data_IF_531705968937
#
_entry.id   IF_531705968937
#
_cell.length_a   1.000
_cell.length_b   1.000
_cell.length_c   1.000
_cell.angle_alpha   90.00
_cell.angle_beta   90.00
_cell.angle_gamma   90.00
#
_symmetry.space_group_name_H-M   'P 1'
#
loop_
_entity.id
_entity.type
_entity.pdbx_description
1 polymer ?
#
# COMPACT_ATOMS: atom_id res chain seq x y z
N UNK A 1 -75.81 -79.09 -20.22
CA UNK A 1 -75.21 -79.01 -19.17
C UNK A 1 -74.16 -77.94 -18.79
N UNK A 2 -74.92 -76.97 -18.60
CA UNK A 2 -74.01 -76.20 -17.20
C UNK A 2 -72.54 -76.21 -17.24
N UNK A 3 -71.74 -74.36 -16.94
CA UNK A 3 -72.14 -73.70 -16.18
C UNK A 3 -71.54 -72.50 -16.85
N UNK A 4 -72.02 -71.23 -16.48
CA UNK A 4 -70.87 -69.89 -16.26
C UNK A 4 -69.85 -69.49 -15.67
N UNK A 5 -69.11 -68.57 -15.91
CA UNK A 5 -68.29 -67.64 -15.03
C UNK A 5 -67.88 -66.77 -15.81
N UNK A 6 -68.02 -65.47 -15.37
CA UNK A 6 -67.30 -64.08 -15.61
C UNK A 6 -66.14 -64.16 -15.18
N UNK A 7 -64.77 -63.22 -15.69
CA UNK A 7 -64.33 -61.54 -15.08
C UNK A 7 -63.06 -61.53 -15.76
N UNK A 8 -62.96 -60.38 -15.45
CA UNK A 8 -62.04 -59.24 -15.28
C UNK A 8 -61.14 -58.78 -16.52
N UNK A 9 -61.15 -57.72 -17.07
CA UNK A 9 -59.96 -56.89 -17.54
C UNK A 9 -59.05 -56.53 -16.53
N UNK A 10 -57.59 -57.36 -16.70
CA UNK A 10 -56.96 -56.12 -16.10
C UNK A 10 -55.49 -55.49 -16.98
N UNK A 11 -55.98 -54.14 -17.12
CA UNK A 11 -55.02 -53.34 -17.64
C UNK A 11 -53.66 -52.62 -16.92
N UNK A 12 -52.91 -53.62 -17.06
CA UNK A 12 -51.77 -53.22 -16.67
C UNK A 12 -51.11 -51.73 -17.34
N UNK A 13 -51.19 -50.56 -16.16
CA UNK A 13 -50.54 -49.87 -16.59
C UNK A 13 -49.14 -49.94 -15.95
N UNK A 14 -48.20 -49.60 -17.24
CA UNK A 14 -46.85 -49.32 -17.45
C UNK A 14 -46.22 -47.94 -16.87
N UNK A 15 -46.15 -47.80 -15.52
CA UNK A 15 -45.55 -45.72 -14.75
C UNK A 15 -43.89 -46.55 -15.17
N UNK A 16 -43.43 -45.83 -16.24
CA UNK A 16 -41.96 -45.95 -16.46
C UNK A 16 -41.74 -44.16 -16.00
N UNK A 17 -41.21 -44.45 -14.61
CA UNK A 17 -40.41 -43.23 -14.02
C UNK A 17 -39.45 -42.39 -14.60
N UNK A 18 -39.89 -41.06 -14.90
CA UNK A 18 -39.19 -40.06 -15.66
C UNK A 18 -37.95 -39.66 -14.58
N UNK A 19 -36.87 -40.39 -15.01
CA UNK A 19 -35.67 -40.34 -14.12
C UNK A 19 -35.42 -38.53 -14.88
N UNK A 20 -35.98 -37.86 -14.07
CA UNK A 20 -35.00 -36.12 -13.88
C UNK A 20 -33.61 -36.18 -13.41
N UNK A 21 -32.79 -36.38 -13.89
CA UNK A 21 -31.37 -35.92 -13.44
C UNK A 21 -31.21 -35.06 -12.70
N UNK A 22 -30.68 -34.49 -11.60
CA UNK A 22 -30.55 -33.40 -11.20
C UNK A 22 -29.74 -32.39 -11.78
N UNK A 23 -30.35 -31.59 -12.01
CA UNK A 23 -29.52 -30.37 -12.66
C UNK A 23 -28.06 -29.98 -11.37
N UNK A 24 -26.88 -30.62 -11.27
CA UNK A 24 -26.27 -30.16 -9.98
C UNK A 24 -26.17 -28.82 -10.76
N UNK A 25 -26.52 -27.90 -10.28
CA UNK A 25 -26.38 -26.36 -9.71
C UNK A 25 -24.61 -26.53 -9.82
N UNK A 26 -23.78 -26.49 -10.62
CA UNK A 26 -22.31 -25.74 -10.32
C UNK A 26 -22.41 -24.63 -9.88
N UNK A 27 -22.37 -24.74 -8.54
CA UNK A 27 -22.18 -23.46 -7.76
C UNK A 27 -21.02 -22.80 -8.55
N UNK A 28 -21.02 -21.49 -9.17
CA UNK A 28 -19.61 -21.30 -10.16
C UNK A 28 -18.36 -21.36 -9.57
N UNK A 29 -17.31 -22.26 -10.07
CA UNK A 29 -16.17 -22.48 -9.42
C UNK A 29 -16.03 -21.34 -8.32
N UNK A 30 -15.67 -21.46 -7.26
CA UNK A 30 -14.54 -20.66 -6.87
C UNK A 30 -13.76 -20.36 -7.56
N UNK A 31 -13.72 -19.08 -7.65
CA UNK A 31 -12.36 -17.97 -8.47
C UNK A 31 -11.39 -18.25 -7.69
N UNK A 32 -10.69 -19.41 -8.07
CA UNK A 32 -9.77 -19.48 -7.10
C UNK A 32 -8.65 -18.13 -6.89
N UNK A 33 -8.31 -17.73 -5.90
CA UNK A 33 -7.82 -16.04 -5.62
C UNK A 33 -6.65 -15.55 -6.56
N UNK A 34 -5.94 -17.18 -6.60
CA UNK A 34 -4.72 -17.15 -8.06
C UNK A 34 -4.94 -17.13 -9.11
N UNK A 35 -6.01 -17.27 -9.98
CA UNK A 35 -6.78 -17.34 -11.27
C UNK A 35 -6.07 -15.56 -11.73
N UNK A 36 -6.66 -14.75 -10.35
CA UNK A 36 -6.55 -13.52 -11.45
C UNK A 36 -4.71 -12.98 -11.46
N UNK A 37 -3.91 -13.53 -11.10
CA UNK A 37 -2.54 -14.04 -10.96
C UNK A 37 -2.16 -14.36 -12.47
N UNK A 38 -0.48 -14.14 -12.71
CA UNK A 38 0.45 -14.98 -13.71
C UNK A 38 2.05 -14.16 -12.99
N UNK A 39 3.02 -15.31 -13.25
CA UNK A 39 4.34 -15.13 -12.83
C UNK A 39 5.19 -15.28 -14.14
N UNK A 40 5.59 -14.54 -15.20
CA UNK A 40 6.10 -14.40 -16.45
C UNK A 40 5.26 -15.17 -17.35
N UNK A 41 4.25 -14.86 -17.18
CA UNK A 41 2.94 -15.11 -18.20
C UNK A 41 2.42 -16.71 -18.04
N UNK A 42 2.42 -16.92 -16.93
CA UNK A 42 2.27 -18.31 -16.61
C UNK A 42 1.11 -18.33 -15.21
N UNK A 43 0.65 -19.04 -15.57
CA UNK A 43 -0.95 -19.32 -13.70
C UNK A 43 -0.41 -20.02 -13.03
N UNK A 44 0.30 -19.48 -11.70
CA UNK A 44 0.47 -20.11 -10.66
C UNK A 44 -0.28 -20.99 -10.38
N UNK A 45 0.39 -21.80 -9.39
CA UNK A 45 -0.53 -23.26 -8.81
C UNK A 45 -1.28 -22.60 -8.10
N UNK A 46 -2.72 -23.01 -8.41
CA UNK A 46 -4.46 -23.00 -7.74
C UNK A 46 -4.13 -23.36 -6.49
N UNK A 47 -3.17 -24.05 -5.47
CA UNK A 47 -3.15 -24.30 -3.81
C UNK A 47 -1.94 -23.79 -3.15
N UNK A 48 -1.01 -22.88 -4.04
CA UNK A 48 -0.27 -21.67 -3.37
C UNK A 48 -1.28 -21.14 -2.63
N UNK A 49 -0.38 -20.82 -1.06
CA UNK A 49 -0.70 -19.97 -0.10
C UNK A 49 -0.03 -18.72 0.18
N UNK A 50 0.46 -18.65 -1.19
CA UNK A 50 1.32 -17.56 -1.31
C UNK A 50 2.29 -17.50 -2.69
N UNK A 51 2.43 -16.30 -3.31
CA UNK A 51 2.91 -15.99 -4.43
C UNK A 51 4.12 -15.57 -4.82
N UNK A 52 5.54 -16.16 -5.92
CA UNK A 52 6.64 -16.21 -5.57
C UNK A 52 7.29 -16.10 -7.09
N UNK A 53 8.06 -15.28 -7.67
CA UNK A 53 8.87 -15.26 -8.88
C UNK A 53 9.64 -16.40 -8.60
N UNK A 54 10.72 -15.91 -7.82
CA UNK A 54 11.56 -16.90 -7.55
C UNK A 54 13.34 -16.52 -7.85
N UNK A 55 14.12 -16.94 -8.22
CA UNK A 55 15.49 -16.42 -8.82
C UNK A 55 15.13 -15.86 -10.31
N UNK A 56 15.87 -14.82 -10.62
CA UNK A 56 15.97 -14.35 -11.27
C UNK A 56 14.82 -13.06 -12.02
N UNK A 57 14.83 -12.19 -12.77
CA UNK A 57 14.25 -11.30 -12.93
C UNK A 57 12.80 -11.53 -13.99
N UNK A 58 11.50 -11.22 -12.86
CA UNK A 58 10.40 -12.28 -13.30
C UNK A 58 9.05 -11.04 -12.79
N UNK A 59 8.56 -11.13 -13.59
CA UNK A 59 7.14 -10.55 -14.13
C UNK A 59 5.89 -10.85 -13.73
N UNK A 60 5.31 -10.47 -12.23
CA UNK A 60 4.13 -10.72 -11.51
C UNK A 60 2.78 -10.02 -11.81
N UNK A 61 1.66 -10.14 -12.23
CA UNK A 61 0.66 -9.70 -12.85
C UNK A 61 -0.24 -9.82 -12.22
N UNK A 62 -1.02 -9.66 -11.34
CA UNK A 62 -2.23 -9.87 -10.43
C UNK A 62 -3.51 -8.56 -10.77
N UNK A 63 -4.77 -9.17 -11.04
CA UNK A 63 -5.81 -7.98 -10.69
C UNK A 63 -6.72 -8.82 -9.42
N UNK A 64 -7.30 -7.59 -9.23
CA UNK A 64 -8.65 -8.07 -7.83
C UNK A 64 -7.97 -7.40 -6.68
N UNK A 65 -9.21 -8.34 -5.93
CA UNK A 65 -8.75 -8.44 -4.44
C UNK A 65 -8.15 -9.56 -3.45
N UNK A 66 -6.55 -9.13 -3.42
CA UNK A 66 -6.13 -10.35 -3.74
C UNK A 66 -5.57 -10.93 -1.76
N UNK A 67 -5.61 -12.22 -1.37
CA UNK A 67 -5.53 -12.49 0.28
C UNK A 67 -4.78 -13.01 0.61
N UNK A 68 -3.38 -13.35 -0.44
CA UNK A 68 -2.19 -14.07 -0.10
C UNK A 68 -0.98 -13.14 -0.29
N UNK A 69 0.14 -12.89 0.73
CA UNK A 69 1.52 -12.74 0.04
C UNK A 69 2.21 -12.77 -1.60
N UNK A 70 2.85 -11.65 -1.71
CA UNK A 70 3.34 -11.35 -2.78
C UNK A 70 5.16 -11.26 -2.68
N UNK A 71 6.01 -12.04 -3.46
CA UNK A 71 7.36 -11.83 -3.33
C UNK A 71 7.79 -11.83 -5.10
N UNK A 72 8.81 -11.17 -4.94
CA UNK A 72 9.40 -10.87 -5.87
C UNK A 72 10.27 -12.10 -6.55
N UNK A 73 11.47 -12.06 -5.77
CA UNK A 73 12.19 -12.79 -5.60
C UNK A 73 13.77 -12.37 -5.59
N UNK A 74 14.25 -13.23 -5.60
CA UNK A 74 16.10 -12.64 -6.22
C UNK A 74 16.20 -12.09 -7.51
N UNK A 75 16.68 -11.10 -7.52
CA UNK A 75 16.25 -10.45 -8.70
C UNK A 75 15.99 -9.07 -8.98
N UNK A 76 15.74 -8.20 -10.81
CA UNK A 76 15.31 -7.32 -10.53
C UNK A 76 13.71 -7.39 -11.10
N UNK A 77 12.72 -7.08 -9.82
CA UNK A 77 11.77 -7.94 -10.70
C UNK A 77 10.11 -6.88 -10.55
N UNK A 78 9.73 -7.15 -11.84
CA UNK A 78 8.04 -6.25 -11.90
C UNK A 78 7.40 -6.81 -11.25
N UNK A 79 6.59 -6.33 -10.52
CA UNK A 79 5.12 -6.58 -9.52
C UNK A 79 4.21 -5.33 -10.01
N UNK A 80 3.11 -5.77 -10.76
CA UNK A 80 1.76 -4.92 -10.69
C UNK A 80 0.38 -5.58 -10.69
N UNK A 81 0.13 -4.91 -9.67
CA UNK A 81 -1.11 -5.59 -8.89
C UNK A 81 -2.16 -4.30 -9.42
N UNK A 82 -3.44 -4.77 -10.18
CA UNK A 82 -4.46 -4.03 -10.60
C UNK A 82 -5.88 -4.17 -9.69
N UNK A 83 -6.05 -3.64 -8.53
CA UNK A 83 -6.52 -3.40 -7.78
C UNK A 83 -5.99 -2.47 -6.23
N UNK A 84 -7.11 -2.57 -4.90
CA UNK A 84 -6.47 -2.46 -4.37
C UNK A 84 -5.03 -3.26 -3.62
N UNK A 85 -4.31 -3.11 -3.07
CA UNK A 85 -3.00 -3.76 -2.31
C UNK A 85 -3.44 -5.14 -1.19
N UNK A 86 -3.03 -6.38 -1.42
CA UNK A 86 -2.84 -7.21 -1.00
C UNK A 86 -3.13 -7.41 0.81
N UNK A 87 -4.15 -8.01 1.45
CA UNK A 87 -4.35 -8.25 2.78
C UNK A 87 -2.87 -8.79 3.37
N UNK A 88 -1.98 -9.82 2.97
CA UNK A 88 -1.02 -10.37 3.50
C UNK A 88 0.62 -9.12 2.96
N UNK A 89 0.55 -8.39 1.93
CA UNK A 89 1.27 -7.64 1.65
C UNK A 89 2.11 -8.13 0.44
N UNK A 90 2.77 -7.18 -0.04
CA UNK A 90 3.84 -7.17 -0.95
C UNK A 90 5.33 -6.98 -0.44
N UNK A 91 6.50 -8.05 -1.38
CA UNK A 91 7.91 -7.96 -1.39
C UNK A 91 7.99 -8.02 -2.34
N UNK A 92 9.15 -6.81 -3.20
CA UNK A 92 10.62 -6.96 -3.89
C UNK A 92 11.05 -8.05 -3.68
N UNK A 93 12.76 -8.09 -2.84
CA UNK A 93 13.08 -8.83 -2.19
C UNK A 93 14.40 -8.03 -2.44
N UNK A 94 15.57 -8.67 -2.64
CA UNK A 94 16.75 -8.52 -3.13
C UNK A 94 17.02 -8.32 -4.49
N UNK A 95 17.05 -7.02 -5.40
CA UNK A 95 16.97 -6.57 -6.87
C UNK A 95 16.51 -5.22 -6.89
N UNK A 96 16.70 -4.63 -7.77
CA UNK A 96 16.11 -3.49 -8.01
C UNK A 96 14.56 -3.88 -8.12
N UNK A 97 13.86 -3.48 -7.78
CA UNK A 97 12.53 -4.02 -8.01
C UNK A 97 11.80 -2.36 -8.30
N UNK A 98 10.82 -3.04 -9.35
CA UNK A 98 9.35 -1.92 -9.70
C UNK A 98 7.97 -2.81 -9.22
N UNK A 99 7.12 -2.64 -8.13
CA UNK A 99 5.84 -2.26 -8.01
C UNK A 99 5.17 -1.46 -7.97
N UNK A 100 3.75 -1.73 -8.73
CA UNK A 100 2.77 -0.68 -8.96
C UNK A 100 1.57 -1.20 -8.21
N UNK A 101 0.89 -0.97 -7.57
CA UNK A 101 -0.37 -1.13 -6.68
C UNK A 101 -1.57 -0.17 -7.32
N UNK A 102 -2.41 -0.09 -8.30
CA UNK A 102 -3.32 0.95 -9.04
C UNK A 102 -3.96 1.19 -8.01
N UNK A 103 -4.74 0.54 -7.24
CA UNK A 103 -5.48 0.75 -5.92
C UNK A 103 -4.49 1.62 -4.62
N UNK A 104 -6.01 1.70 -3.76
CA UNK A 104 -5.13 2.11 -2.19
C UNK A 104 -4.59 0.53 -1.39
N UNK A 105 -3.68 1.29 -0.59
CA UNK A 105 -2.71 0.15 0.26
C UNK A 105 -3.15 0.45 1.54
N UNK A 106 -3.66 -0.43 2.22
CA UNK A 106 -4.39 -0.67 3.62
C UNK A 106 -6.69 -0.51 3.03
N UNK A 107 -6.62 -0.09 4.44
CA UNK A 107 -7.81 0.03 5.19
C UNK A 107 -8.46 -0.72 6.15
N UNK A 108 -10.11 -0.73 6.54
CA UNK A 108 -10.12 -1.46 7.61
C UNK A 108 -10.10 -3.36 7.32
N UNK A 109 -9.46 -3.12 8.00
CA UNK A 109 -9.29 -5.14 8.41
C UNK A 109 -8.26 -5.86 7.11
N UNK A 110 -7.28 -4.69 6.55
CA UNK A 110 -6.19 -4.52 5.87
C UNK A 110 -5.07 -4.45 6.35
N UNK A 111 -4.08 -5.43 6.00
CA UNK A 111 -2.59 -5.35 7.01
C UNK A 111 -1.47 -5.81 6.18
N UNK A 112 -0.81 -5.50 4.91
CA UNK A 112 -0.01 -6.14 4.45
C UNK A 112 1.41 -5.03 4.27
N UNK A 113 0.99 -4.26 3.54
CA UNK A 113 2.05 -3.22 3.53
C UNK A 113 2.60 -3.75 2.29
N UNK A 114 3.70 -2.47 1.46
CA UNK A 114 4.70 -2.70 0.37
C UNK A 114 6.10 -2.69 0.96
N UNK A 115 6.89 -3.62 0.94
CA UNK A 115 8.80 -3.39 1.20
C UNK A 115 9.14 -4.22 -0.27
N UNK A 116 9.84 -2.67 -0.75
CA UNK A 116 11.28 -2.90 -1.46
C UNK A 116 11.99 -3.61 -1.30
N UNK A 117 12.75 -3.40 -0.32
CA UNK A 117 13.91 -4.54 0.30
C UNK A 117 15.15 -3.80 -0.15
N UNK A 118 15.98 -5.07 -0.71
CA UNK A 118 17.45 -4.47 -1.23
C UNK A 118 17.57 -4.32 -2.73
N UNK A 119 17.94 -3.30 -3.00
CA UNK A 119 18.21 -2.38 -4.13
C UNK A 119 17.26 -1.31 -4.44
N UNK A 120 17.55 -0.52 -5.86
CA UNK A 120 16.63 0.81 -5.84
C UNK A 120 15.49 0.52 -6.35
N UNK A 121 14.93 0.53 -5.35
CA UNK A 121 12.99 -0.11 -5.93
C UNK A 121 12.82 0.95 -6.41
N UNK A 122 11.85 0.90 -6.64
CA UNK A 122 10.42 1.68 -7.39
C UNK A 122 9.05 1.52 -6.49
N UNK A 123 8.60 1.67 -6.23
CA UNK A 123 7.36 2.27 -5.72
C UNK A 123 5.96 2.69 -5.97
N UNK A 124 5.32 2.82 -6.51
CA UNK A 124 4.03 3.56 -7.44
C UNK A 124 2.44 2.47 -6.59
N UNK A 125 1.76 3.25 -5.64
CA UNK A 125 0.27 3.25 -5.03
C UNK A 125 -0.45 3.97 -5.29
N UNK A 126 -1.49 4.02 -5.03
CA UNK A 126 -2.70 4.97 -4.20
C UNK A 126 -2.74 5.40 -3.13
N UNK A 127 -3.45 5.87 -2.27
CA UNK A 127 -3.56 6.34 -0.94
C UNK A 127 -3.09 4.89 -0.03
N UNK A 128 -2.33 5.61 0.79
CA UNK A 128 -1.88 4.76 2.38
C UNK A 128 -2.87 5.09 3.26
N UNK A 129 -3.62 3.80 3.53
CA UNK A 129 -4.38 3.91 4.14
C UNK A 129 -4.67 2.71 5.73
N UNK A 130 -3.84 3.19 7.21
CA UNK A 130 -3.54 2.96 7.95
C UNK A 130 -2.46 1.30 7.73
N UNK A 131 -1.31 1.42 6.69
CA UNK A 131 -0.56 0.19 6.20
C UNK A 131 0.81 0.92 6.41
N UNK A 132 1.96 0.64 6.10
CA UNK A 132 3.61 0.83 5.51
C UNK A 132 3.87 0.92 4.19
N UNK A 133 4.51 1.24 3.73
CA UNK A 133 5.47 1.58 2.49
C UNK A 133 6.63 1.82 2.94
N UNK A 134 7.51 0.66 2.81
CA UNK A 134 8.84 0.55 2.90
C UNK A 134 9.60 0.45 1.33
N UNK A 135 11.09 1.93 1.48
CA UNK A 135 12.15 1.76 0.53
C UNK A 135 13.10 0.31 0.79
N UNK A 136 13.96 0.39 1.68
CA UNK A 136 14.35 -0.29 2.38
C UNK A 136 16.03 -0.63 2.22
N UNK A 137 16.85 -0.87 1.64
CA UNK A 137 18.10 -0.54 1.26
C UNK A 137 18.69 -0.13 -0.02
N UNK A 138 19.15 1.03 -0.21
CA UNK A 138 19.19 1.36 -1.71
C UNK A 138 18.68 3.15 -1.93
N UNK A 139 18.87 3.28 -2.93
CA UNK A 139 18.16 4.44 -3.51
C UNK A 139 16.60 4.69 -4.07
N UNK A 140 15.71 4.31 -3.13
CA UNK A 140 14.47 4.48 -3.27
C UNK A 140 13.54 5.23 -4.32
N UNK A 141 12.57 5.07 -4.50
CA UNK A 141 11.92 6.19 -5.48
C UNK A 141 10.32 5.61 -4.84
N UNK A 142 9.99 6.43 -4.51
CA UNK A 142 8.16 6.01 -3.71
C UNK A 142 7.33 7.07 -4.08
N UNK A 143 6.63 7.04 -4.59
CA UNK A 143 5.37 7.73 -5.13
C UNK A 143 4.02 7.16 -4.69
N UNK A 144 3.17 7.95 -3.61
CA UNK A 144 1.93 7.68 -3.35
C UNK A 144 0.82 8.80 -3.35
N UNK A 145 -0.52 8.13 -3.20
CA UNK A 145 -1.43 9.39 -2.99
C UNK A 145 -1.38 9.82 -1.67
N UNK A 146 -2.72 10.07 -1.49
CA UNK A 146 -2.53 10.33 0.58
C UNK A 146 -2.22 9.69 1.34
N UNK A 147 -1.08 9.87 2.40
CA UNK A 147 -0.97 9.00 3.94
C UNK A 147 -1.91 9.85 4.69
N UNK A 148 -2.62 8.44 5.16
CA UNK A 148 -3.53 9.22 5.80
C UNK A 148 -4.06 7.67 6.85
N UNK A 149 -4.76 8.56 8.23
CA UNK A 149 -4.71 7.41 8.93
C UNK A 149 -6.13 7.28 9.19
N UNK A 150 -6.67 6.25 9.34
CA UNK A 150 -8.14 5.64 9.22
C UNK A 150 -8.23 4.74 10.70
N UNK A 151 -7.16 4.13 10.98
CA UNK A 151 -7.59 3.04 11.92
C UNK A 151 -6.19 3.21 13.49
N UNK A 152 -7.01 3.77 14.20
CA UNK A 152 -6.46 3.71 15.59
C UNK A 152 -5.28 3.12 16.05
N UNK A 153 -5.54 1.09 15.65
CA UNK A 153 -4.39 0.45 15.75
C UNK A 153 -3.13 0.35 15.03
N UNK A 154 -3.42 1.09 13.89
CA UNK A 154 -2.19 1.17 13.03
C UNK A 154 -1.80 2.41 12.98
N UNK A 155 -0.53 2.41 11.44
CA UNK A 155 -0.22 4.06 11.41
C UNK A 155 -0.08 3.77 10.00
N UNK A 156 -0.43 4.37 9.13
CA UNK A 156 0.13 4.93 7.73
C UNK A 156 1.51 5.62 7.89
N UNK A 157 2.54 5.01 7.32
CA UNK A 157 4.04 5.19 6.95
C UNK A 157 4.60 5.14 5.94
N UNK A 158 4.89 6.22 5.55
CA UNK A 158 5.96 5.65 4.15
C UNK A 158 7.51 6.18 4.40
N UNK A 159 7.92 5.33 4.05
CA UNK A 159 9.12 5.33 4.73
C UNK A 159 10.41 5.08 3.23
N UNK A 160 11.57 5.63 3.01
CA UNK A 160 12.86 5.13 2.35
C UNK A 160 13.92 4.24 3.00
N UNK A 161 14.31 4.20 4.69
CA UNK A 161 15.04 3.59 4.69
C UNK A 161 16.84 3.95 4.48
N UNK A 162 17.77 2.75 3.91
CA UNK A 162 18.71 3.21 3.64
C UNK A 162 18.86 3.88 2.54
N UNK A 163 19.88 4.84 2.28
CA UNK A 163 20.18 5.28 0.68
C UNK A 163 19.46 6.73 0.70
N UNK A 164 19.85 7.44 -0.68
CA UNK A 164 19.28 8.44 -1.09
C UNK A 164 18.20 8.16 -1.79
N UNK A 165 16.71 8.69 -1.11
CA UNK A 165 15.36 8.63 -1.35
C UNK A 165 14.98 9.45 -2.00
N UNK A 166 13.98 9.06 -3.11
CA UNK A 166 12.55 10.17 -3.60
C UNK A 166 11.51 9.46 -3.05
N UNK A 167 10.69 10.18 -2.23
CA UNK A 167 9.64 10.20 -2.03
C UNK A 167 8.75 10.81 -2.03
N UNK A 168 7.48 11.26 -2.86
CA UNK A 168 6.64 11.61 -3.92
C UNK A 168 5.23 10.92 -3.14
N UNK A 169 4.52 12.15 -2.20
CA UNK A 169 2.92 11.77 -1.27
C UNK A 169 1.73 12.91 -1.92
N UNK A 170 0.97 12.58 -2.02
CA UNK A 170 -0.51 13.23 -1.69
C UNK A 170 -0.15 13.78 -0.04
N UNK A 171 -1.23 14.70 0.28
CA UNK A 171 -1.46 15.15 1.20
C UNK A 171 -1.53 13.91 3.08
N UNK A 172 -0.71 14.38 3.75
CA UNK A 172 -0.37 13.80 4.89
C UNK A 172 -1.28 14.09 6.22
N UNK A 173 -2.58 12.99 6.21
CA UNK A 173 -3.11 13.35 7.12
C UNK A 173 -2.98 12.71 8.39
N UNK A 174 -2.61 12.74 9.43
CA UNK A 174 -2.77 11.82 10.56
C UNK A 174 -4.54 12.22 11.59
N UNK A 175 -4.22 11.46 11.88
CA UNK A 175 -5.36 11.67 12.92
C UNK A 175 -4.79 11.51 14.45
N UNK A 176 -5.15 12.74 15.55
CA UNK A 176 -4.98 12.97 16.86
C UNK A 176 -5.61 12.12 17.57
N UNK A 177 -5.19 10.99 17.92
CA UNK A 177 -6.22 10.00 18.80
C UNK A 177 -6.07 10.71 20.81
N UNK A 178 -7.23 10.89 21.07
CA UNK A 178 -6.75 11.76 22.60
C UNK A 178 -6.26 10.74 23.52
N UNK A 179 -5.42 11.30 24.30
CA UNK A 179 -4.91 10.52 25.33
C UNK A 179 -3.61 9.77 25.62
N UNK A 180 -2.88 9.85 24.05
CA UNK A 180 -1.37 8.81 24.60
C UNK A 180 -0.58 9.60 23.20
N UNK A 181 -1.32 10.77 22.05
CA UNK A 181 -0.42 11.56 21.69
C UNK A 181 0.19 10.60 20.26
N UNK A 182 -0.04 9.71 19.94
CA UNK A 182 0.19 8.73 18.26
C UNK A 182 -0.22 9.66 17.20
N UNK A 183 1.04 10.23 16.78
CA UNK A 183 1.01 10.86 15.24
C UNK A 183 0.74 10.02 14.15
N UNK A 184 -0.24 10.09 13.68
CA UNK A 184 -0.41 8.55 12.82
C UNK A 184 -0.17 8.14 11.74
N UNK A 185 0.14 9.23 10.77
CA UNK A 185 0.48 9.21 9.51
C UNK A 185 1.99 10.04 9.64
N UNK A 186 2.82 9.57 8.57
CA UNK A 186 4.05 9.80 8.60
C UNK A 186 4.62 9.56 7.67
N UNK A 187 5.48 10.52 6.84
CA UNK A 187 6.89 10.16 5.85
C UNK A 187 7.78 10.21 6.09
N UNK A 188 8.95 9.55 6.11
CA UNK A 188 10.23 9.75 6.81
C UNK A 188 11.11 9.10 5.48
N UNK A 189 12.61 10.23 5.02
CA UNK A 189 13.35 9.15 4.67
C UNK A 189 14.42 8.33 4.88
N UNK A 190 14.57 8.68 6.90
CA UNK A 190 15.53 7.55 7.45
C UNK A 190 17.14 7.80 7.10
N UNK A 191 17.35 7.18 6.75
CA UNK A 191 19.23 7.53 6.60
C UNK A 191 19.85 8.11 4.64
N UNK A 192 20.35 8.91 4.44
CA UNK A 192 20.63 9.08 3.23
C UNK A 192 20.23 10.66 3.01
N UNK A 193 20.20 11.46 1.84
CA UNK A 193 20.13 12.74 1.62
C UNK A 193 18.98 12.33 0.90
N UNK A 194 18.02 12.67 1.63
CA UNK A 194 16.34 12.51 0.93
C UNK A 194 16.05 13.58 0.06
N UNK A 195 14.74 12.99 -0.88
CA UNK A 195 14.21 14.37 -1.26
C UNK A 195 12.81 13.48 -1.03
N UNK A 196 11.65 14.46 -0.51
CA UNK A 196 10.50 14.35 0.09
C UNK A 196 9.83 15.47 -0.79
N UNK A 197 8.81 15.10 -1.81
CA UNK A 197 7.62 15.87 -1.76
C UNK A 197 6.19 15.59 -1.35
N UNK A 198 5.91 16.35 -0.68
CA UNK A 198 4.63 16.17 0.31
C UNK A 198 3.26 17.39 -0.50
N UNK A 199 1.76 16.46 -0.23
CA UNK A 199 0.78 17.68 -0.28
C UNK A 199 0.63 18.60 1.07
N UNK A 200 -0.36 18.97 1.04
CA UNK A 200 -0.41 19.35 2.68
C UNK A 200 -0.78 18.68 3.59
N UNK A 201 0.44 19.14 4.80
CA UNK A 201 0.07 18.01 5.98
C UNK A 201 -0.71 18.82 7.35
N UNK A 202 -1.49 17.83 7.06
CA UNK A 202 -2.33 18.06 8.50
C UNK A 202 -2.60 16.80 9.45
N UNK A 203 -2.08 17.17 10.59
CA UNK A 203 -2.12 16.12 11.91
C UNK A 203 -1.21 15.70 11.81
N UNK A 204 0.04 15.28 10.65
CA UNK A 204 0.70 14.20 9.80
C UNK A 204 2.13 14.79 10.41
N UNK A 205 3.39 13.97 10.01
CA UNK A 205 4.81 14.03 10.49
C UNK A 205 5.38 13.90 8.98
N UNK A 206 6.41 14.59 8.51
CA UNK A 206 7.51 14.37 7.53
C UNK A 206 8.64 14.55 8.70
N UNK A 207 10.06 13.78 8.26
CA UNK A 207 10.74 13.54 8.97
C UNK A 207 11.82 13.22 7.45
N UNK A 208 12.95 14.12 7.51
CA UNK A 208 14.11 13.93 6.78
C UNK A 208 15.07 12.35 7.30
N UNK A 209 15.54 12.99 9.12
CA UNK A 209 15.44 12.11 9.53
C UNK A 209 17.16 12.28 9.54
N UNK A 210 18.50 11.34 9.11
CA UNK A 210 19.89 11.42 9.15
C UNK A 210 20.46 11.66 7.49
N UNK A 211 21.11 12.81 7.27
CA UNK A 211 21.27 13.37 5.71
C UNK A 211 21.03 14.45 5.48
N UNK A 212 21.24 15.09 4.77
CA UNK A 212 21.05 16.32 4.61
C UNK A 212 19.81 16.30 3.36
N UNK A 213 18.66 16.65 3.88
CA UNK A 213 17.37 16.16 3.39
C UNK A 213 17.33 17.64 2.82
N UNK A 214 16.29 17.62 1.22
CA UNK A 214 15.36 18.27 0.74
C UNK A 214 13.66 18.12 1.17
N UNK A 215 13.01 18.86 1.81
CA UNK A 215 12.00 18.55 2.22
C UNK A 215 10.79 19.68 1.30
N UNK A 216 9.99 19.77 0.39
CA UNK A 216 9.01 20.68 -0.17
C UNK A 216 7.45 19.72 0.37
N UNK A 217 6.32 20.67 1.17
CA UNK A 217 5.86 20.32 1.26
C UNK A 217 4.57 20.97 0.63
N UNK A 218 3.15 21.12 0.68
CA UNK A 218 2.29 21.89 0.63
C UNK A 218 1.80 22.76 2.13
N UNK A 219 0.63 23.61 2.52
CA UNK A 219 0.82 24.24 3.53
C UNK A 219 0.30 22.98 4.90
N UNK A 220 1.11 23.57 6.07
CA UNK A 220 0.84 23.17 7.59
C UNK A 220 -0.37 23.58 8.11
N UNK A 221 -0.99 22.43 9.09
CA UNK A 221 -2.25 22.57 9.94
C UNK A 221 -2.10 21.41 10.82
N UNK A 222 -2.01 21.90 12.16
CA UNK A 222 -1.18 20.80 12.95
C UNK A 222 -0.86 19.79 12.30
N UNK A 223 0.59 19.70 11.35
CA UNK A 223 1.40 18.74 11.00
C UNK A 223 2.62 19.30 11.16
N UNK A 224 3.34 18.29 11.11
CA UNK A 224 5.32 18.65 11.68
C UNK A 224 5.83 18.21 10.94
N UNK A 225 7.25 19.02 10.21
CA UNK A 225 8.41 18.77 9.38
C UNK A 225 9.30 18.96 10.35
N UNK A 226 10.70 18.05 9.96
CA UNK A 226 11.75 17.64 11.18
C UNK A 226 12.96 17.71 9.52
N UNK A 227 14.18 18.05 9.58
CA UNK A 227 15.12 17.56 9.18
C UNK A 227 15.16 16.91 9.71
N UNK A 228 16.84 16.96 10.67
CA UNK A 228 17.27 16.00 11.46
C UNK A 228 18.37 16.56 12.11
N UNK A 229 18.81 15.46 11.88
CA UNK A 229 20.71 16.11 11.43
C UNK A 229 21.25 15.73 10.27
N UNK A 230 21.55 17.37 10.03
CA UNK A 230 22.36 17.47 8.69
C UNK A 230 22.12 18.82 8.20
N UNK A 231 22.27 19.05 7.07
CA UNK A 231 21.76 20.51 6.72
C UNK A 231 20.44 20.14 5.61
N UNK A 232 19.55 20.56 6.26
CA UNK A 232 18.60 20.21 5.67
C UNK A 232 17.92 21.55 4.73
N UNK A 233 17.15 21.38 3.62
CA UNK A 233 16.11 22.58 3.38
C UNK A 233 15.32 22.34 3.12
N UNK A 234 14.58 22.81 3.54
CA UNK A 234 12.50 22.77 3.62
C UNK A 234 11.94 23.70 3.28
N UNK A 235 11.07 23.46 2.56
CA UNK A 235 10.13 24.70 1.40
C UNK A 235 8.63 24.24 1.45
N UNK A 236 8.28 25.66 0.89
CA UNK A 236 6.67 25.19 0.14
C UNK A 236 6.87 24.72 -1.30
N UNK A 237 6.32 23.48 -2.15
CA UNK A 237 6.36 22.96 -3.21
C UNK A 237 6.83 24.51 -4.45
N UNK A 238 8.44 23.63 -5.28
CA UNK A 238 8.84 24.68 -6.04
C UNK A 238 9.59 25.52 -5.35
N UNK A 239 10.02 25.45 -3.99
CA UNK A 239 10.42 26.00 -3.42
C UNK A 239 10.29 27.34 -3.04
N UNK A 240 8.82 27.25 -2.92
CA UNK A 240 7.73 28.56 -2.71
C UNK A 240 8.07 28.77 -0.38
N UNK A 241 7.04 29.98 -0.25
CA UNK A 241 7.26 30.25 0.94
C UNK A 241 6.36 28.77 1.75
N UNK A 242 6.79 28.03 2.47
CA UNK A 242 5.83 27.05 3.38
C UNK A 242 5.06 27.90 4.24
N UNK A 243 3.74 27.96 4.55
CA UNK A 243 2.74 27.88 5.21
C UNK A 243 2.87 27.60 6.64
N UNK A 244 3.77 27.53 7.63
CA UNK A 244 3.30 26.89 8.78
C UNK A 244 2.27 27.47 9.76
N UNK A 245 1.05 26.77 9.86
CA UNK A 245 -0.17 27.51 10.39
C UNK A 245 -0.10 26.91 11.90
N UNK A 246 -1.43 26.73 12.06
CA UNK A 246 -1.63 26.90 14.04
C UNK A 246 -0.98 25.45 14.62
N UNK A 247 -0.62 25.20 15.67
CA UNK A 247 -0.03 23.99 15.90
C UNK A 247 0.71 23.36 15.10
N UNK A 248 1.50 23.68 14.20
CA UNK A 248 2.61 23.47 13.46
C UNK A 248 3.74 23.43 13.99
N UNK A 249 4.97 22.96 13.59
CA UNK A 249 6.17 22.76 13.92
C UNK A 249 6.93 22.74 12.28
N UNK A 250 7.56 23.21 11.93
CA UNK A 250 8.96 23.50 11.07
C UNK A 250 10.01 23.22 11.71
N UNK A 251 10.63 22.36 11.89
CA UNK A 251 12.46 22.07 12.73
C UNK A 251 13.72 21.40 12.13
N UNK A 252 14.47 22.39 11.40
CA UNK A 252 15.61 22.33 10.41
C UNK A 252 16.38 21.10 11.26
N UNK A 253 16.41 20.94 12.84
CA UNK A 253 17.15 20.10 13.37
C UNK A 253 18.98 20.29 13.80
N UNK A 254 20.00 19.65 13.75
CA UNK A 254 21.02 19.71 14.28
C UNK A 254 21.66 19.74 12.38
N UNK A 255 22.02 20.81 12.65
CA UNK A 255 22.94 21.44 11.23
C UNK A 255 23.08 22.71 10.75
N UNK A 256 23.68 23.13 9.20
CA UNK A 256 23.46 24.44 9.14
C UNK A 256 21.83 24.21 8.07
N UNK A 257 20.95 24.46 8.57
CA UNK A 257 19.79 24.57 8.28
C UNK A 257 19.24 25.61 7.08
N UNK A 258 18.08 25.25 5.93
CA UNK A 258 17.78 26.35 5.41
C UNK A 258 15.92 26.28 5.17
N UNK A 259 15.36 27.22 5.98
CA UNK A 259 13.75 27.04 5.23
C UNK A 259 12.82 28.29 5.23
N UNK A 260 12.78 28.04 3.92
CA UNK A 260 11.98 28.78 3.45
C UNK A 260 10.60 28.69 3.72
N UNK A 261 10.14 29.81 4.66
CA UNK A 261 8.70 29.12 5.68
C UNK A 261 8.24 30.24 6.52
N UNK A 262 6.94 30.84 6.36
CA UNK A 262 6.56 31.55 7.07
C UNK A 262 5.66 31.24 8.16
N UNK A 263 5.75 31.62 9.63
CA UNK A 263 4.60 31.25 10.71
C UNK A 263 3.38 31.89 10.27
N UNK A 264 2.36 31.51 10.48
CA UNK A 264 0.96 31.87 10.60
C UNK A 264 0.47 30.86 11.47
N UNK A 265 -0.61 32.00 12.25
CA UNK A 265 -1.83 31.33 13.10
C UNK A 265 -1.11 30.59 14.26
N UNK A 266 0.23 31.55 14.84
CA UNK A 266 1.01 30.42 15.99
C UNK A 266 1.80 29.27 15.66
N UNK A 267 2.20 28.75 14.61
CA UNK A 267 3.18 27.81 13.97
C UNK A 267 4.54 28.14 14.36
N UNK A 268 5.79 27.58 14.45
CA UNK A 268 6.53 27.16 14.88
C UNK A 268 7.64 27.08 14.02
N UNK A 269 8.46 27.94 13.60
CA UNK A 269 9.76 27.27 13.02
C UNK A 269 11.02 27.69 13.64
N UNK A 270 11.70 26.89 13.67
CA UNK A 270 12.81 26.03 14.75
C UNK A 270 14.28 25.52 14.30
N UNK A 271 15.57 26.14 14.34
CA UNK A 271 16.80 25.62 13.68
C UNK A 271 16.59 25.75 12.29
N UNK A 272 15.89 27.33 12.15
CA UNK A 272 16.18 27.51 10.31
C UNK A 272 16.46 28.78 10.37
N UNK A 273 17.89 29.27 10.20
CA UNK A 273 18.71 30.35 10.27
C UNK A 273 18.13 31.72 8.52
#
# INVERSE_FOLDING_TARGET
MLHSSTRALLTIALAALSFVAPLTLTVPAHADPHDECTVNGVAPDPSATALSGGPGDDVIVCSGELEFPISGGDGNDTITIQGNAVRDGISGGPGDDTITVTGDVGGPGQAGGIAGNAGNDTITTGNVESDNIKGGQGNDHITTGDVTNIDYSRQSRVLGGEGDDTITTGDVNGTLVSLSRKVLAAVAGEEGNDIIHTGAIRQGRVAGNKGADVIEAGALSEGNIYGGPGNDRISGAGNTVLSVGRSSVVDGGDGTDTCNAQATAGGQILNCP
#
